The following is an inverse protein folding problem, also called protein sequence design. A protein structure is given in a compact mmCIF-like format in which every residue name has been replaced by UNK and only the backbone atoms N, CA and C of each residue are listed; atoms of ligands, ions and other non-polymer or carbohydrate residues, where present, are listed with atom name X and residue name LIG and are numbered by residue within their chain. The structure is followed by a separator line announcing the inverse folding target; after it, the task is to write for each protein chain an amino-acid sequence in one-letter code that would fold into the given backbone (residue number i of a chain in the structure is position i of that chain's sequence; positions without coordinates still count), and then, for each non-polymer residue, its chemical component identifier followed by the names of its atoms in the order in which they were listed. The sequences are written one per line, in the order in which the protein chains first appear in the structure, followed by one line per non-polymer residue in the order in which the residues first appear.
data_IF_838750816120
#
_entry.id   IF_838750816120
#
_cell.length_a   1.000
_cell.length_b   1.000
_cell.length_c   1.000
_cell.angle_alpha   90.00
_cell.angle_beta   90.00
_cell.angle_gamma   90.00
#
_symmetry.space_group_name_H-M   'P 1'
#
loop_
_entity.id
_entity.type
_entity.pdbx_description
1 polymer ?
#
# COMPACT_ATOMS: atom_id res chain seq x y z
N UNK A 1 -9.19 11.17 -12.81
CA UNK A 1 -9.16 10.14 -11.72
C UNK A 1 -9.53 10.65 -10.41
N UNK A 2 -9.85 9.45 -9.33
CA UNK A 2 -10.83 8.87 -8.47
C UNK A 2 -9.96 8.82 -6.99
N UNK A 3 -10.39 9.22 -5.95
CA UNK A 3 -9.67 8.08 -5.05
C UNK A 3 -10.88 7.34 -4.58
N UNK A 4 -10.84 6.20 -3.35
CA UNK A 4 -11.80 5.08 -3.12
C UNK A 4 -10.98 5.31 -1.91
N UNK A 5 -11.76 5.55 -0.56
CA UNK A 5 -11.28 5.23 0.57
C UNK A 5 -12.24 4.17 1.32
N UNK A 6 -12.14 3.65 2.15
CA UNK A 6 -12.74 2.05 2.91
C UNK A 6 -13.21 3.07 4.44
N UNK A 7 -14.21 3.34 5.14
CA UNK A 7 -14.48 4.21 5.96
C UNK A 7 -14.19 3.32 7.05
N UNK A 8 -13.98 2.14 7.45
CA UNK A 8 -13.45 1.46 8.37
C UNK A 8 -11.90 1.91 8.44
N UNK A 9 -10.95 1.83 7.62
CA UNK A 9 -9.75 2.25 7.99
C UNK A 9 -9.62 3.90 8.03
N UNK A 10 -9.23 4.21 9.44
CA UNK A 10 -8.04 5.40 10.34
C UNK A 10 -7.30 5.40 10.07
N UNK A 11 -6.96 6.22 9.79
CA UNK A 11 -5.31 6.66 9.44
C UNK A 11 -5.31 7.42 10.74
N UNK A 12 -4.30 7.42 11.77
CA UNK A 12 -3.97 8.22 13.14
C UNK A 12 -2.81 9.35 12.61
N UNK A 13 -3.08 10.60 12.21
CA UNK A 13 -2.15 11.60 12.22
C UNK A 13 -1.99 12.41 13.56
N UNK A 14 -0.86 11.52 14.14
CA UNK A 14 -1.00 12.56 15.67
C UNK A 14 0.13 13.15 15.28
N UNK A 15 1.05 14.05 14.08
CA UNK A 15 1.78 14.83 13.88
C UNK A 15 1.32 15.88 12.79
N UNK A 16 1.15 17.18 13.72
CA UNK A 16 0.44 18.44 12.70
C UNK A 16 1.05 18.48 11.47
N UNK A 17 2.17 18.34 11.27
CA UNK A 17 3.16 18.39 10.16
C UNK A 17 3.24 17.23 8.90
N UNK A 18 2.45 16.01 9.47
CA UNK A 18 2.66 15.00 8.95
C UNK A 18 1.47 15.33 7.73
N UNK A 19 2.06 14.65 6.42
CA UNK A 19 1.09 14.63 4.61
C UNK A 19 0.23 13.82 5.34
N UNK A 20 -0.74 14.13 4.56
CA UNK A 20 -2.14 12.97 4.90
C UNK A 20 -1.93 11.87 3.54
N UNK A 21 -2.36 10.91 4.35
CA UNK A 21 -2.01 9.25 3.10
C UNK A 21 -2.66 9.75 2.07
N UNK A 22 -3.81 10.17 1.88
CA UNK A 22 -4.38 10.55 0.34
C UNK A 22 -4.03 11.77 -0.22
N UNK A 23 -3.10 12.64 0.42
CA UNK A 23 -2.41 13.50 -0.32
C UNK A 23 -0.71 13.07 -0.96
N UNK A 24 -0.06 11.83 -0.29
CA UNK A 24 1.04 11.08 -0.52
C UNK A 24 0.40 10.50 -2.11
N UNK A 25 -0.80 9.71 -1.72
CA UNK A 25 -1.37 8.75 -2.86
C UNK A 25 -1.82 10.04 -4.07
N UNK A 26 -2.16 11.38 -4.12
CA UNK A 26 -2.66 11.91 -5.17
C UNK A 26 -1.28 12.35 -5.84
N UNK A 27 0.06 12.59 -5.14
CA UNK A 27 0.94 13.22 -5.32
C UNK A 27 1.85 12.09 -6.31
N UNK A 28 1.50 10.84 -6.02
CA UNK A 28 2.79 9.52 -6.34
C UNK A 28 1.86 9.59 -7.34
N UNK A 29 0.34 9.71 -8.20
CA UNK A 29 -0.25 9.95 -9.38
C UNK A 29 -0.20 11.14 -9.74
N UNK A 30 0.48 12.28 -9.25
CA UNK A 30 0.46 13.37 -10.01
C UNK A 30 1.84 13.15 -11.10
N UNK A 31 2.87 12.52 -10.39
CA UNK A 31 4.30 12.15 -10.61
C UNK A 31 4.35 10.91 -11.94
N UNK A 32 3.57 9.66 -11.80
CA UNK A 32 3.52 8.86 -12.08
C UNK A 32 2.45 8.44 -13.45
N UNK A 33 1.28 9.15 -13.30
CA UNK A 33 0.19 8.62 -13.85
C UNK A 33 -0.33 7.70 -13.89
N UNK A 34 0.21 6.76 -12.88
CA UNK A 34 -0.39 5.16 -12.86
C UNK A 34 -1.28 5.51 -11.37
N UNK A 35 -2.01 4.24 -11.40
CA UNK A 35 -3.27 3.92 -10.53
C UNK A 35 -2.09 3.53 -8.99
N UNK A 36 -2.50 4.34 -7.75
CA UNK A 36 -1.79 4.20 -6.59
C UNK A 36 -2.25 3.36 -5.59
N UNK A 37 -2.21 2.50 -4.94
CA UNK A 37 -2.72 2.24 -3.90
C UNK A 37 -1.40 1.65 -2.47
N UNK A 38 -2.02 2.37 -1.43
CA UNK A 38 -1.01 2.63 -0.27
C UNK A 38 -1.37 0.98 0.49
N UNK A 39 0.10 0.74 1.13
CA UNK A 39 0.26 -0.58 1.68
C UNK A 39 1.19 -0.61 2.86
N UNK A 40 1.11 -0.90 3.86
CA UNK A 40 2.20 -1.20 5.01
C UNK A 40 2.39 -2.63 5.15
N UNK A 41 3.30 -2.70 6.14
CA UNK A 41 4.46 -3.70 6.12
C UNK A 41 3.30 -4.32 7.47
N UNK A 42 3.37 -5.54 7.55
CA UNK A 42 2.20 -6.25 8.51
C UNK A 42 3.26 -7.70 9.14
N UNK A 43 3.39 -8.26 10.12
CA UNK A 43 4.02 -9.45 10.39
C UNK A 43 3.72 -10.58 9.22
N UNK A 44 4.62 -11.63 9.03
CA UNK A 44 4.52 -12.39 8.05
C UNK A 44 3.51 -13.48 8.32
N UNK A 45 3.01 -13.13 9.93
CA UNK A 45 2.16 -14.33 10.12
C UNK A 45 0.45 -13.89 10.29
N UNK A 46 0.60 -12.48 9.84
CA UNK A 46 -0.69 -12.56 9.58
C UNK A 46 -1.43 -11.75 8.17
N UNK A 47 -0.40 -11.97 7.08
CA UNK A 47 -0.42 -11.83 5.69
C UNK A 47 -1.43 -12.52 5.44
N UNK A 48 -2.27 -13.90 5.73
CA UNK A 48 -3.26 -14.46 5.29
C UNK A 48 -4.91 -13.41 5.99
N UNK A 49 -4.82 -12.62 6.49
CA UNK A 49 -5.62 -11.75 6.73
C UNK A 49 -5.82 -10.64 5.29
N UNK A 50 -5.18 -10.31 4.50
CA UNK A 50 -4.80 -9.42 4.19
C UNK A 50 -4.90 -9.87 2.53
N UNK A 51 -4.93 -9.02 1.46
CA UNK A 51 -3.93 -8.78 -0.02
C UNK A 51 -3.23 -8.42 0.31
N UNK A 52 -1.58 -8.98 -0.18
CA UNK A 52 -0.53 -8.52 -0.82
C UNK A 52 -0.07 -8.39 -1.74
N UNK A 53 0.64 -7.72 -2.08
CA UNK A 53 1.50 -7.54 -3.12
C UNK A 53 2.75 -7.76 -3.52
N UNK A 54 3.02 -8.34 -4.18
CA UNK A 54 4.60 -8.59 -5.57
C UNK A 54 4.99 -7.48 -6.20
N UNK A 55 5.55 -6.64 -5.14
CA UNK A 55 6.47 -5.64 -5.48
C UNK A 55 7.70 -6.67 -6.55
N UNK A 56 7.98 -5.51 -7.71
CA UNK A 56 8.60 -5.78 -8.77
C UNK A 56 10.27 -4.84 -8.61
N UNK A 57 10.15 -4.01 -8.20
CA UNK A 57 11.14 -2.87 -8.10
C UNK A 57 10.53 -1.74 -7.52
N UNK A 58 11.08 -1.30 -6.54
CA UNK A 58 11.27 0.18 -5.65
C UNK A 58 12.12 1.15 -6.12
N UNK A 59 11.08 2.13 -6.60
CA UNK A 59 11.58 3.60 -7.16
C UNK A 59 12.17 4.41 -6.26
N UNK A 60 11.51 4.95 -5.85
CA UNK A 60 11.78 6.43 -4.74
C UNK A 60 10.19 6.30 -3.38
N UNK A 61 11.03 6.62 -2.33
CA UNK A 61 10.29 7.17 -1.01
C UNK A 61 8.78 5.97 -0.88
N UNK A 62 9.91 4.52 -1.21
CA UNK A 62 8.76 3.33 -0.94
C UNK A 62 8.03 3.31 -2.16
N UNK A 63 7.81 4.21 -3.22
CA UNK A 63 6.61 3.67 -4.39
C UNK A 63 7.39 2.69 -4.66
N UNK A 64 6.22 1.19 -5.13
CA UNK A 64 6.57 0.12 -5.86
C UNK A 64 5.89 0.06 -7.00
N UNK A 65 6.47 -0.64 -8.00
CA UNK A 65 6.12 -1.01 -9.23
C UNK A 65 5.37 -2.87 -8.77
N UNK A 66 3.99 -2.76 -9.23
CA UNK A 66 3.25 -4.20 -8.53
C UNK A 66 3.06 -4.89 -9.62
N UNK A 67 3.48 -6.20 -9.26
CA UNK A 67 3.25 -7.14 -10.81
C UNK A 67 1.94 -8.09 -10.18
N UNK A 68 1.45 -7.99 -9.20
CA UNK A 68 0.25 -8.96 -8.68
C UNK A 68 -0.32 -8.55 -7.42
N UNK A 69 -1.28 -8.68 -7.32
CA UNK A 69 -2.08 -8.85 -6.18
C UNK A 69 -2.50 -10.27 -5.60
N UNK A 70 -2.36 -10.70 -4.08
CA UNK A 70 -2.63 -12.07 -3.85
C UNK A 70 -3.62 -11.93 -2.59
N UNK A 71 -4.80 -12.37 -2.86
CA UNK A 71 -5.33 -12.07 -1.61
C UNK A 71 -5.44 -13.48 -0.81
N UNK A 72 -4.99 -13.05 0.64
CA UNK A 72 -5.25 -13.86 1.57
C UNK A 72 -4.27 -14.97 1.51
N UNK A 73 -2.59 -14.86 1.29
CA UNK A 73 -2.07 -16.10 0.51
C UNK A 73 -1.69 -16.62 2.22
N UNK A 74 -1.40 -17.78 2.14
CA UNK A 74 -0.75 -18.14 3.16
C UNK A 74 1.13 -17.78 3.12
N UNK A 75 1.05 -17.71 4.63
CA UNK A 75 2.52 -17.28 5.05
C UNK A 75 3.26 -17.45 3.62
N UNK A 76 3.55 -19.16 3.66
CA UNK A 76 4.38 -19.58 2.77
C UNK A 76 4.74 -18.86 1.47
N UNK A 77 3.25 -18.82 1.18
CA UNK A 77 2.75 -18.36 -0.33
C UNK A 77 3.12 -17.00 -0.66
N UNK A 78 2.95 -15.92 0.64
CA UNK A 78 2.90 -14.53 0.23
C UNK A 78 4.30 -14.16 -0.50
N UNK A 79 3.91 -13.22 -1.43
CA UNK A 79 5.01 -12.72 -2.18
C UNK A 79 5.79 -11.91 -1.65
N UNK A 80 5.48 -11.39 -0.40
CA UNK A 80 5.95 -10.09 0.59
C UNK A 80 5.12 -10.05 1.66
N UNK A 81 5.29 -9.16 2.98
CA UNK A 81 4.77 -9.01 3.96
C UNK A 81 3.80 -7.52 3.40
N UNK A 82 3.67 -6.92 2.56
CA UNK A 82 3.45 -5.31 1.67
C UNK A 82 1.99 -5.39 1.74
N UNK A 83 1.13 -5.60 2.96
CA UNK A 83 -0.70 -5.53 2.60
C UNK A 83 -1.22 -3.79 2.86
#
# INVERSE_FOLDING_TARGET
PFVVMLGDDLMDITDSTAVPLTRQLMDDYNATQASTIAVMPVRYEDVSSYGVISPRLESSNGLYSVDAFVEKPKPEEAPSNLA
#
